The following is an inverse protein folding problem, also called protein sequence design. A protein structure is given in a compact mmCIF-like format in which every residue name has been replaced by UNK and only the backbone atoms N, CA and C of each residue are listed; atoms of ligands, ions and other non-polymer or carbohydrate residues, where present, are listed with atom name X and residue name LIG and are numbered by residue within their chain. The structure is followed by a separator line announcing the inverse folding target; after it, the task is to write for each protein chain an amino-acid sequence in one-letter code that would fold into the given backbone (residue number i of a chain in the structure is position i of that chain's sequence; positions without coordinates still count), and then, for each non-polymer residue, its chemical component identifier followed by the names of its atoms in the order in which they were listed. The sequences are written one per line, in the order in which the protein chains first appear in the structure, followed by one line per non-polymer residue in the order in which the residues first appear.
data_IF_209849410562
#
_entry.id   IF_209849410562
#
_cell.length_a   1.000
_cell.length_b   1.000
_cell.length_c   1.000
_cell.angle_alpha   90.00
_cell.angle_beta   90.00
_cell.angle_gamma   90.00
#
_symmetry.space_group_name_H-M   'P 1'
#
loop_
_entity.id
_entity.type
_entity.pdbx_description
1 polymer ?
#
# COMPACT_ATOMS: atom_id res chain seq x y z
N UNK A 1 5.87 4.29 -12.42
CA UNK A 1 5.80 5.54 -11.06
C UNK A 1 7.37 5.94 -10.79
N UNK A 2 7.57 6.87 -10.40
CA UNK A 2 8.37 8.04 -10.46
C UNK A 2 8.97 8.18 -9.33
N UNK A 3 10.04 7.23 -9.00
CA UNK A 3 10.57 7.29 -7.76
C UNK A 3 10.83 8.50 -6.85
N UNK A 4 11.34 9.53 -7.57
CA UNK A 4 11.94 10.70 -7.37
C UNK A 4 10.65 11.81 -6.76
N UNK A 5 9.41 11.64 -7.24
CA UNK A 5 8.16 11.93 -6.91
C UNK A 5 7.64 11.62 -5.32
N UNK A 6 8.13 10.95 -4.99
CA UNK A 6 8.18 10.13 -3.72
C UNK A 6 8.89 10.17 -2.41
N UNK A 7 8.22 9.97 -0.95
CA UNK A 7 9.36 9.98 -0.06
C UNK A 7 9.79 8.83 -0.01
N UNK A 8 11.27 9.41 1.10
CA UNK A 8 12.35 7.54 1.26
C UNK A 8 11.25 6.74 1.89
N UNK A 9 10.35 6.82 2.99
CA UNK A 9 9.85 5.51 3.32
C UNK A 9 8.92 5.35 2.23
N UNK A 10 8.15 6.07 1.71
CA UNK A 10 7.33 5.09 0.04
C UNK A 10 8.74 4.63 -0.44
N UNK A 11 9.88 4.68 -1.00
CA UNK A 11 10.78 3.81 -2.16
C UNK A 11 11.19 2.96 -1.23
N UNK A 12 11.37 3.12 0.03
CA UNK A 12 11.90 2.02 0.85
C UNK A 12 10.48 0.43 0.86
N UNK A 13 9.41 1.35 0.95
CA UNK A 13 8.01 0.01 1.12
C UNK A 13 8.15 -0.76 -0.47
N UNK A 14 8.04 0.69 -1.75
CA UNK A 14 8.06 -0.32 -2.92
C UNK A 14 9.15 -1.08 -3.25
N UNK A 15 10.40 -0.80 -2.87
CA UNK A 15 11.35 -1.94 -3.22
C UNK A 15 11.47 -3.23 -2.23
N UNK A 16 11.23 -2.88 -1.38
CA UNK A 16 10.59 -3.90 0.05
C UNK A 16 9.46 -4.77 -0.65
N UNK A 17 8.71 -4.37 -1.58
CA UNK A 17 7.24 -4.94 -2.56
C UNK A 17 8.26 -5.58 -3.56
N UNK A 18 8.72 -5.03 -4.43
CA UNK A 18 9.71 -5.62 -5.16
C UNK A 18 10.31 -6.90 -5.07
N UNK A 19 11.05 -6.69 -3.98
CA UNK A 19 11.80 -8.13 -3.57
C UNK A 19 10.57 -9.04 -2.86
N UNK A 20 9.69 -8.74 -2.71
CA UNK A 20 8.74 -9.67 -2.29
C UNK A 20 8.40 -10.45 -3.71
N UNK A 21 8.03 -9.36 -4.49
CA UNK A 21 7.18 -9.71 -5.91
C UNK A 21 8.54 -10.76 -6.50
N UNK A 22 9.96 -10.71 -6.09
CA UNK A 22 10.60 -11.52 -7.55
C UNK A 22 11.14 -12.84 -6.12
N UNK A 23 10.72 -12.83 -5.11
CA UNK A 23 10.50 -14.22 -4.03
C UNK A 23 9.80 -14.66 -4.59
N UNK A 24 8.49 -14.54 -4.93
CA UNK A 24 7.09 -15.37 -5.16
C UNK A 24 7.64 -15.16 -6.25
N UNK A 25 8.04 -15.27 -7.37
CA UNK A 25 8.26 -15.22 -8.76
C UNK A 25 7.12 -14.92 -9.49
N UNK A 26 6.54 -13.61 -9.06
CA UNK A 26 4.86 -13.46 -9.43
C UNK A 26 5.15 -12.31 -10.64
N UNK A 27 4.59 -12.44 -11.66
CA UNK A 27 4.87 -11.34 -12.87
C UNK A 27 4.73 -9.80 -12.61
N UNK A 28 3.87 -9.64 -12.07
CA UNK A 28 3.54 -8.63 -11.25
C UNK A 28 3.35 -8.11 -9.76
N UNK A 29 3.96 -6.77 -9.97
CA UNK A 29 4.15 -6.35 -8.54
C UNK A 29 2.68 -5.94 -7.99
N UNK A 30 1.39 -6.72 -7.45
CA UNK A 30 0.25 -5.98 -6.89
C UNK A 30 -0.04 -5.52 -5.93
N UNK A 31 -1.40 -5.51 -5.38
CA UNK A 31 -1.67 -4.93 -4.32
C UNK A 31 -0.70 -5.54 -2.93
N UNK A 32 -1.11 -7.05 -3.41
CA UNK A 32 -1.00 -7.77 -2.32
C UNK A 32 0.67 -7.72 -1.67
N UNK A 33 1.93 -6.92 -3.10
CA UNK A 33 3.14 -7.31 -2.47
C UNK A 33 3.10 -5.97 -1.38
N UNK A 34 2.42 -4.92 -2.21
CA UNK A 34 2.30 -3.54 -1.52
C UNK A 34 1.90 -3.70 -0.04
N UNK A 35 1.12 -4.55 0.26
CA UNK A 35 0.12 -4.57 1.75
C UNK A 35 1.34 -5.34 2.82
N UNK A 36 2.05 -6.54 2.03
CA UNK A 36 2.96 -7.23 2.76
C UNK A 36 4.04 -6.13 3.16
N UNK A 37 4.57 -5.12 2.57
CA UNK A 37 5.20 -4.38 3.24
C UNK A 37 4.80 -2.92 3.99
N UNK A 38 3.15 -2.91 3.46
CA UNK A 38 2.89 -1.81 5.04
C UNK A 38 2.44 -2.09 6.27
N UNK A 39 1.93 -3.53 6.16
CA UNK A 39 1.92 -3.81 7.51
C UNK A 39 3.46 -4.37 7.47
N UNK A 40 4.32 -4.44 7.73
CA UNK A 40 5.52 -4.78 8.52
C UNK A 40 5.70 -2.89 8.71
N UNK A 41 5.12 -1.89 8.23
CA UNK A 41 5.29 -0.87 8.70
C UNK A 41 5.05 -0.37 10.13
N UNK A 42 5.38 0.48 11.19
CA UNK A 42 5.30 0.76 12.29
C UNK A 42 4.70 1.56 12.26
N UNK A 43 4.23 2.65 11.47
CA UNK A 43 3.16 3.76 11.88
C UNK A 43 2.02 3.30 10.99
N UNK A 44 1.83 2.23 9.91
CA UNK A 44 0.65 1.88 9.45
C UNK A 44 0.42 1.06 10.19
N UNK A 45 0.72 0.09 10.80
CA UNK A 45 0.11 -0.83 12.13
C UNK A 45 -0.64 0.05 13.04
N UNK A 46 0.23 1.37 13.42
CA UNK A 46 -0.38 1.80 14.69
C UNK A 46 -1.47 2.62 14.49
N UNK A 47 -1.50 3.18 13.61
CA UNK A 47 -3.01 3.88 12.21
C UNK A 47 -4.10 2.86 12.48
N UNK A 48 -3.52 1.08 12.15
CA UNK A 48 -5.05 0.19 12.25
C UNK A 48 -4.98 0.04 13.03
N UNK A 49 -4.14 -0.06 14.21
CA UNK A 49 -4.78 -0.78 15.93
C UNK A 49 -5.51 0.51 16.15
N UNK A 50 -5.20 1.69 16.23
CA UNK A 50 -6.05 3.30 16.75
C UNK A 50 -7.43 3.04 16.21
N UNK A 51 -7.70 2.90 14.57
CA UNK A 51 -8.82 2.48 14.39
C UNK A 51 -9.36 0.91 14.75
N UNK A 52 -8.99 0.28 15.75
CA UNK A 52 -9.76 -1.00 15.97
C UNK A 52 -9.53 -1.71 15.03
N UNK A 53 -8.39 -2.30 14.20
CA UNK A 53 -7.97 -2.84 13.16
C UNK A 53 -7.27 -4.13 14.08
N UNK A 54 -8.11 -5.39 13.34
CA UNK A 54 -6.94 -6.56 13.91
C UNK A 54 -5.65 -6.48 12.67
N UNK A 55 -4.48 -6.28 13.08
CA UNK A 55 -3.40 -6.21 12.06
C UNK A 55 -2.97 -7.62 11.78
N UNK A 56 -2.62 -8.52 12.54
CA UNK A 56 -2.39 -9.87 12.41
C UNK A 56 -3.37 -10.62 11.59
N UNK A 57 -4.61 -10.32 11.52
CA UNK A 57 -6.02 -10.78 10.11
C UNK A 57 -5.87 -10.44 9.29
N UNK A 58 -5.29 -9.15 9.18
CA UNK A 58 -4.84 -8.63 7.75
C UNK A 58 -3.75 -8.85 6.98
N UNK A 59 -2.95 -9.18 7.92
CA UNK A 59 -1.31 -10.03 7.77
C UNK A 59 -1.62 -11.21 7.33
N UNK A 60 -2.64 -12.57 7.90
CA UNK A 60 -3.06 -13.56 7.33
C UNK A 60 -3.64 -13.44 6.01
N UNK A 61 -4.79 -12.91 5.74
CA UNK A 61 -5.28 -12.19 4.55
C UNK A 61 -4.22 -12.27 3.52
N UNK A 62 -3.27 -11.01 3.77
CA UNK A 62 -2.34 -11.10 2.69
C UNK A 62 -1.45 -12.26 2.36
N UNK A 63 -1.04 -12.79 3.33
CA UNK A 63 -0.26 -14.22 3.01
C UNK A 63 -1.20 -14.91 2.14
N UNK A 64 -1.91 -15.13 2.30
CA UNK A 64 -2.89 -16.24 1.85
C UNK A 64 -3.59 -16.12 0.62
N UNK A 65 -3.52 -14.54 0.15
CA UNK A 65 -4.16 -14.03 -1.00
C UNK A 65 -2.38 -14.08 -1.59
N UNK A 66 -0.93 -13.79 -1.60
CA UNK A 66 -0.12 -14.22 -1.78
C UNK A 66 0.04 -14.93 -2.57
N UNK A 67 -0.03 -16.27 -1.36
CA UNK A 67 0.27 -17.76 -1.70
C UNK A 67 -0.63 -18.04 -3.10
N UNK A 68 -1.70 -17.40 -3.72
CA UNK A 68 -2.31 -17.76 -4.61
C UNK A 68 -2.54 -16.91 -6.25
N UNK A 69 -1.45 -16.05 -6.10
CA UNK A 69 -0.83 -15.23 -7.08
C UNK A 69 0.21 -15.97 -7.82
N UNK A 70 -0.33 -15.91 -9.34
CA UNK A 70 0.26 -16.61 -10.12
C UNK A 70 2.12 -16.65 -10.10
N UNK A 71 2.83 -17.66 -10.89
CA UNK A 71 3.99 -17.82 -10.42
C UNK A 71 4.82 -18.01 -11.86
N UNK A 72 5.63 -17.53 -12.08
CA UNK A 72 6.41 -18.15 -13.60
C UNK A 72 7.76 -18.03 -13.03
N UNK A 73 8.77 -19.03 -13.74
CA UNK A 73 10.24 -18.67 -13.55
C UNK A 73 10.90 -17.92 -14.48
N UNK A 74 10.23 -16.81 -15.07
CA UNK A 74 10.89 -15.98 -16.03
C UNK A 74 12.00 -14.99 -15.12
N UNK A 75 13.15 -14.47 -15.65
CA UNK A 75 13.78 -13.75 -14.79
C UNK A 75 13.64 -12.24 -15.21
N UNK A 76 12.56 -12.05 -16.04
CA UNK A 76 12.36 -10.60 -16.28
C UNK A 76 11.74 -10.16 -15.23
N UNK A 77 12.14 -8.56 -14.85
CA UNK A 77 11.86 -7.66 -13.79
C UNK A 77 9.72 -7.67 -13.67
N UNK A 78 9.27 -7.52 -12.81
CA UNK A 78 7.76 -7.65 -12.87
C UNK A 78 7.35 -6.58 -13.57
N UNK A 79 6.43 -6.47 -14.12
CA UNK A 79 5.88 -5.23 -14.42
C UNK A 79 4.71 -4.63 -13.50
N UNK A 80 4.11 -3.45 -13.50
CA UNK A 80 3.31 -2.74 -11.92
C UNK A 80 2.08 -3.18 -12.94
N UNK A 81 0.89 -3.67 -11.67
CA UNK A 81 -0.67 -4.45 -12.01
C UNK A 81 -0.83 -2.88 -11.93
N UNK A 82 -2.06 -3.27 -12.98
CA UNK A 82 -3.39 -1.82 -13.42
C UNK A 82 -3.79 -1.20 -11.69
N UNK A 83 -4.19 -1.71 -11.07
CA UNK A 83 -4.56 -1.65 -9.92
C UNK A 83 -3.97 -0.60 -9.16
N UNK A 84 -2.38 -1.17 -8.83
CA UNK A 84 -1.43 -0.17 -8.18
C UNK A 84 -1.06 1.16 -8.89
N UNK A 85 -0.95 0.60 -10.13
CA UNK A 85 -0.19 2.02 -11.39
C UNK A 85 -1.42 3.38 -10.79
N UNK A 86 -2.72 2.63 -11.39
CA UNK A 86 -4.04 3.57 -10.95
C UNK A 86 -4.31 4.47 -9.42
N UNK A 87 -3.80 3.39 -8.46
CA UNK A 87 -3.92 3.73 -7.22
C UNK A 87 -2.58 4.90 -7.54
N UNK A 88 -1.62 4.67 -7.62
CA UNK A 88 -0.39 5.44 -7.45
C UNK A 88 -0.58 6.62 -8.29
N UNK A 89 -0.97 6.71 -9.25
CA UNK A 89 -1.39 8.13 -9.99
C UNK A 89 -2.65 9.06 -9.12
N UNK A 90 -3.85 8.42 -8.71
CA UNK A 90 -4.23 8.91 -8.02
C UNK A 90 -4.18 9.46 -6.70
N UNK A 91 -3.12 8.63 -6.04
CA UNK A 91 -3.02 9.63 -5.14
C UNK A 91 -1.65 10.25 -4.92
N UNK A 92 -0.89 10.34 -6.14
CA UNK A 92 -0.35 11.90 -6.78
C UNK A 92 -0.74 12.97 -6.67
N UNK A 93 -2.16 13.01 -7.55
CA UNK A 93 -3.13 13.85 -8.05
C UNK A 93 -3.76 14.43 -6.60
N UNK A 94 -3.78 13.87 -5.71
CA UNK A 94 -4.25 14.22 -4.53
C UNK A 94 -3.13 14.89 -3.86
N UNK A 95 -2.30 14.46 -3.67
CA UNK A 95 -1.23 14.88 -2.85
C UNK A 95 -0.77 15.93 -3.30
N UNK A 96 -0.69 16.45 -4.70
CA UNK A 96 -0.59 17.61 -5.65
C UNK A 96 -1.63 18.58 -5.05
N UNK A 97 -3.04 18.51 -5.15
CA UNK A 97 -3.94 19.08 -4.53
C UNK A 97 -3.68 19.78 -3.59
N UNK A 98 -3.23 19.21 -2.56
CA UNK A 98 -2.70 19.22 -1.15
C UNK A 98 -1.61 20.81 -1.50
N UNK A 99 -0.60 20.43 -2.19
CA UNK A 99 0.33 21.39 -2.01
C UNK A 99 1.54 20.22 -1.32
N UNK A 100 1.82 18.76 -1.63
CA UNK A 100 2.73 18.61 -1.18
C UNK A 100 3.70 18.49 -2.24
N UNK A 101 4.82 17.89 -1.76
CA UNK A 101 6.09 18.03 -2.60
C UNK A 101 6.06 16.84 -3.07
N UNK A 102 5.91 15.63 -1.95
CA UNK A 102 5.92 14.00 -2.73
C UNK A 102 5.34 13.82 -2.27
N UNK A 103 4.56 11.94 -3.12
CA UNK A 103 3.73 11.13 -2.56
C UNK A 103 4.49 10.89 -1.31
N UNK A 104 3.58 10.58 -0.09
CA UNK A 104 4.19 9.48 1.10
C UNK A 104 3.42 8.18 1.04
N UNK A 105 3.85 7.73 2.07
CA UNK A 105 3.79 6.03 1.89
C UNK A 105 2.00 5.79 2.14
N UNK A 106 1.57 6.95 3.63
CA UNK A 106 0.21 7.20 3.98
C UNK A 106 -0.76 7.46 3.01
N UNK A 107 -0.33 8.19 2.15
CA UNK A 107 -1.41 8.78 1.42
C UNK A 107 -2.05 7.55 0.39
N UNK A 108 -0.52 6.76 -0.23
CA UNK A 108 -0.61 5.88 -1.60
C UNK A 108 -1.23 5.03 -0.72
N UNK A 109 -1.11 4.38 0.60
CA UNK A 109 -1.80 2.93 1.21
C UNK A 109 -3.18 3.17 1.79
N UNK A 110 -3.75 4.33 1.93
CA UNK A 110 -5.06 4.64 2.22
C UNK A 110 -5.78 4.40 0.45
N UNK A 111 -5.38 5.38 -0.28
CA UNK A 111 -5.85 4.69 -1.77
C UNK A 111 -5.96 3.53 -2.44
N UNK A 112 -4.91 3.18 -1.99
CA UNK A 112 -4.71 1.43 -2.45
C UNK A 112 -6.10 0.49 -1.85
N UNK A 113 -5.60 1.12 -0.58
CA UNK A 113 -6.71 -0.03 0.68
C UNK A 113 -8.48 0.34 0.47
N UNK A 114 -8.82 1.14 -0.66
CA UNK A 114 -10.00 1.56 -0.74
C UNK A 114 -10.28 1.21 -3.06
N UNK A 115 -9.55 0.86 -3.29
CA UNK A 115 -9.53 0.58 -4.76
C UNK A 115 -9.89 -0.20 -5.10
N UNK A 116 -10.20 -0.86 -6.66
CA UNK A 116 -11.19 -1.65 -6.85
C UNK A 116 -11.11 -3.55 -6.78
N UNK A 117 -9.72 -3.81 -6.15
CA UNK A 117 -9.08 -4.75 -6.64
C UNK A 117 -9.85 -5.99 -5.75
N UNK A 118 -9.72 -7.49 -6.38
CA UNK A 118 -10.14 -8.56 -5.73
C UNK A 118 -9.61 -8.52 -4.17
N UNK A 119 -8.20 -7.98 -4.19
CA UNK A 119 -7.57 -8.30 -3.07
C UNK A 119 -7.96 -7.39 -1.84
N UNK A 120 -8.17 -5.63 -2.21
CA UNK A 120 -8.34 -4.82 -1.36
C UNK A 120 -9.77 -5.04 -0.76
N UNK A 121 -10.61 -5.44 -1.37
CA UNK A 121 -12.06 -5.46 -1.21
C UNK A 121 -11.99 -6.81 -0.35
N UNK A 122 -11.40 -8.12 -0.46
CA UNK A 122 -11.18 -8.68 0.70
C UNK A 122 -10.80 -8.32 1.80
N UNK A 123 -9.69 -7.70 1.53
CA UNK A 123 -9.15 -6.67 3.04
C UNK A 123 -10.13 -5.91 3.69
N UNK A 124 -10.85 -5.20 2.81
CA UNK A 124 -12.23 -4.48 3.21
C UNK A 124 -13.14 -5.20 4.66
N UNK A 125 -13.25 -6.61 4.08
CA UNK A 125 -14.44 -7.35 4.94
C UNK A 125 -13.41 -7.56 6.18
N UNK A 126 -12.33 -7.18 6.58
CA UNK A 126 -11.55 -7.20 7.92
C UNK A 126 -11.52 -6.08 8.92
N UNK A 127 -12.01 -4.85 8.10
CA UNK A 127 -11.84 -3.16 8.70
C UNK A 127 -13.59 -3.26 8.98
N UNK A 128 -13.52 -2.24 10.01
CA UNK A 128 -14.63 -1.77 10.02
C UNK A 128 -14.79 0.18 10.02
N UNK A 129 -13.64 0.36 9.78
CA UNK A 129 -13.59 2.40 9.05
C UNK A 129 -13.81 2.05 8.09
N UNK A 130 -14.17 3.28 7.33
CA UNK A 130 -14.28 4.16 5.93
C UNK A 130 -13.19 4.91 5.57
N UNK A 131 -13.03 4.91 4.42
CA UNK A 131 -11.86 5.77 3.52
C UNK A 131 -11.84 7.32 4.63
N UNK A 132 -13.16 7.86 4.65
CA UNK A 132 -13.06 9.58 5.39
C UNK A 132 -12.16 9.22 6.60
N UNK A 133 -12.58 8.44 7.69
CA UNK A 133 -12.12 7.75 9.33
C UNK A 133 -10.51 7.45 8.57
N UNK A 134 -10.26 6.58 7.66
CA UNK A 134 -8.80 6.70 7.20
C UNK A 134 -7.82 8.13 6.67
N UNK A 135 -8.33 8.53 6.55
CA UNK A 135 -7.90 9.80 5.35
C UNK A 135 -7.76 11.09 6.70
N UNK A 136 -8.83 10.78 7.78
CA UNK A 136 -8.87 12.21 8.93
C UNK A 136 -7.78 11.64 9.89
N UNK A 137 -7.54 10.52 10.18
CA UNK A 137 -6.45 9.37 10.83
C UNK A 137 -5.02 10.37 10.30
N UNK A 138 -4.81 9.73 8.98
CA UNK A 138 -3.32 10.35 7.87
C UNK A 138 -3.18 11.64 8.05
N UNK A 139 -4.20 12.64 8.50
CA UNK A 139 -3.97 14.05 7.75
C UNK A 139 -3.55 14.93 9.25
N UNK A 140 -4.10 13.68 10.55
CA UNK A 140 -3.51 14.18 11.78
C UNK A 140 -2.12 13.77 12.26
N UNK A 141 -1.89 12.54 11.33
CA UNK A 141 -0.34 12.41 11.95
C UNK A 141 0.49 13.06 10.76
N UNK A 142 0.11 13.31 9.61
CA UNK A 142 1.19 13.82 8.45
C UNK A 142 1.00 15.53 8.78
N UNK A 143 0.64 15.77 9.50
CA UNK A 143 0.50 17.11 9.99
C UNK A 143 1.46 17.49 11.20
N UNK A 144 1.65 16.74 11.74
CA UNK A 144 2.95 16.58 12.69
C UNK A 144 4.13 16.27 12.13
N UNK A 145 4.79 15.33 11.58
CA UNK A 145 5.67 15.14 10.41
C UNK A 145 5.79 15.09 9.06
N UNK A 146 6.72 15.61 8.27
CA UNK A 146 6.96 16.00 7.36
C UNK A 146 7.57 14.70 6.90
N UNK A 147 8.02 13.41 7.36
CA UNK A 147 8.53 12.62 7.38
C UNK A 147 7.79 11.11 6.41
N UNK A 148 6.55 10.88 6.52
CA UNK A 148 5.65 10.32 6.43
C UNK A 148 5.39 10.09 4.35
#
# INVERSE_FOLDING_TARGET
MELEKTTEKLQKILIKALNICKDYHNPEICDEHMFKAYLDDDDIRKILSELKCDVNELINVTNNSLNSLPSNDSTNDPSISRYLYESYNEALKLSREKGDKYLGALDLFAVELFNDSSFTKLLRKHIKFNKKDLMDKINRVVSKSSLY
#
